data_IF_092059624562
#
_entry.id   IF_092059624562
#
_cell.length_a   1.000
_cell.length_b   1.000
_cell.length_c   1.000
_cell.angle_alpha   90.00
_cell.angle_beta   90.00
_cell.angle_gamma   90.00
#
_symmetry.space_group_name_H-M   'P 1'
#
loop_
_entity.id
_entity.type
_entity.pdbx_description
1 polymer ?
#
# COMPACT_ATOMS: atom_id res chain seq x y z
N UNK A 1 -28.37 -7.34 -10.55
CA UNK A 1 -27.21 -8.07 -9.64
C UNK A 1 -26.45 -6.82 -9.40
N UNK A 2 -26.84 -6.29 -8.05
CA UNK A 2 -25.52 -4.87 -7.85
C UNK A 2 -24.55 -5.23 -6.98
N UNK A 3 -23.34 -5.62 -6.79
CA UNK A 3 -22.41 -5.70 -5.83
C UNK A 3 -22.17 -4.44 -5.19
N UNK A 4 -22.45 -4.09 -3.92
CA UNK A 4 -22.67 -3.08 -3.23
C UNK A 4 -21.11 -3.25 -2.81
N UNK A 5 -19.67 -2.60 -3.04
CA UNK A 5 -18.82 -2.70 -2.65
C UNK A 5 -18.83 -2.31 -0.92
N UNK A 6 -18.91 -2.57 -0.25
CA UNK A 6 -19.12 -1.85 1.63
C UNK A 6 -18.28 -0.94 1.59
N UNK A 7 -18.25 0.51 1.38
CA UNK A 7 -17.43 1.78 1.51
C UNK A 7 -17.30 2.50 2.96
N UNK A 8 -16.83 1.35 3.28
CA UNK A 8 -15.97 1.18 5.21
C UNK A 8 -15.25 0.39 5.81
N UNK A 9 -14.34 -0.26 4.86
CA UNK A 9 -13.31 -1.03 4.70
C UNK A 9 -12.06 -0.35 3.96
N UNK A 10 -11.45 0.51 4.59
CA UNK A 10 -10.41 1.17 4.60
C UNK A 10 -9.24 0.65 4.63
N UNK A 11 -8.94 -0.84 3.48
CA UNK A 11 -8.21 -1.81 4.14
C UNK A 11 -6.78 -1.32 4.64
N UNK A 12 -5.63 -1.91 5.21
CA UNK A 12 -4.35 -1.07 5.26
C UNK A 12 -3.66 -1.16 3.83
N UNK A 13 -2.94 -0.38 3.41
CA UNK A 13 -1.95 -0.54 2.06
C UNK A 13 -1.26 -1.95 2.09
N UNK A 14 -1.01 -2.50 1.04
CA UNK A 14 -0.21 -3.59 1.16
C UNK A 14 1.29 -3.42 0.75
N UNK A 15 2.11 -4.22 1.74
CA UNK A 15 3.50 -3.80 1.43
C UNK A 15 3.77 -4.38 0.01
N UNK A 16 4.59 -3.67 -0.92
CA UNK A 16 5.24 -3.95 -2.14
C UNK A 16 6.36 -5.18 -1.67
N UNK A 17 6.23 -6.48 -2.31
CA UNK A 17 6.97 -7.54 -2.37
C UNK A 17 8.19 -6.93 -2.95
N UNK A 18 9.26 -7.30 -2.12
CA UNK A 18 10.50 -6.56 -2.45
C UNK A 18 11.34 -7.62 -3.78
N UNK A 19 12.09 -7.10 -4.25
CA UNK A 19 11.99 -8.38 -6.24
C UNK A 19 13.25 -9.23 -5.79
N UNK A 20 13.35 -10.29 -6.64
CA UNK A 20 14.34 -11.11 -6.43
C UNK A 20 15.25 -10.51 -6.66
N UNK A 21 17.05 -10.72 -6.67
CA UNK A 21 18.05 -10.46 -7.41
C UNK A 21 17.75 -11.24 -9.00
N UNK A 22 17.09 -11.98 -9.18
CA UNK A 22 17.26 -13.08 -10.88
C UNK A 22 16.01 -12.21 -11.56
N UNK A 23 15.19 -11.10 -10.64
CA UNK A 23 14.30 -10.21 -11.87
C UNK A 23 14.52 -8.91 -12.09
N UNK A 24 16.48 -8.88 -11.21
CA UNK A 24 17.42 -7.66 -11.58
C UNK A 24 18.34 -8.27 -13.22
N UNK A 25 17.71 -8.23 -13.99
CA UNK A 25 18.19 -8.05 -15.34
C UNK A 25 19.55 -7.74 -15.44
N UNK A 26 20.37 -6.93 -14.28
CA UNK A 26 21.87 -7.42 -14.24
C UNK A 26 22.67 -7.12 -14.98
N UNK A 27 22.18 -6.85 -16.10
CA UNK A 27 23.14 -6.09 -17.44
C UNK A 27 22.44 -4.35 -17.60
N UNK A 28 21.79 -3.36 -17.11
CA UNK A 28 21.73 -2.17 -16.80
C UNK A 28 20.11 -2.10 -17.61
N UNK A 29 19.26 -2.95 -17.17
CA UNK A 29 17.25 -2.33 -17.59
C UNK A 29 17.41 -1.41 -16.85
N UNK A 30 16.91 -0.23 -17.45
CA UNK A 30 16.50 1.14 -16.51
C UNK A 30 14.74 1.25 -17.30
N UNK A 31 14.21 1.15 -15.68
CA UNK A 31 14.34 1.51 -14.50
C UNK A 31 15.06 0.21 -13.58
N UNK A 32 15.76 0.50 -13.00
CA UNK A 32 16.12 -0.66 -12.42
C UNK A 32 15.47 -1.07 -11.19
N UNK A 33 14.61 -2.78 -11.09
CA UNK A 33 13.82 -3.00 -9.88
C UNK A 33 13.93 -2.39 -9.25
N UNK A 34 14.89 -2.56 -8.46
CA UNK A 34 15.26 -2.33 -7.09
C UNK A 34 14.98 -0.67 -6.89
N UNK A 35 15.07 -0.25 -7.72
CA UNK A 35 14.64 1.67 -7.79
C UNK A 35 13.25 1.86 -7.91
N UNK A 36 12.39 1.11 -8.78
CA UNK A 36 11.00 1.08 -8.38
C UNK A 36 10.49 0.60 -7.13
N UNK A 37 11.13 -0.58 -6.86
CA UNK A 37 10.32 -0.86 -5.69
C UNK A 37 11.19 0.03 -4.68
N UNK A 38 11.90 0.29 -4.43
CA UNK A 38 12.36 1.41 -3.62
C UNK A 38 11.21 3.07 -3.19
N UNK A 39 11.04 3.41 -4.81
CA UNK A 39 9.95 4.61 -4.87
C UNK A 39 8.34 3.89 -4.23
N UNK A 40 8.23 2.74 -4.71
CA UNK A 40 6.60 2.28 -4.29
C UNK A 40 6.72 1.94 -2.85
N UNK A 41 8.38 1.58 -2.23
CA UNK A 41 8.18 1.18 -0.96
C UNK A 41 7.85 2.44 0.20
N UNK A 42 8.69 3.75 -0.49
CA UNK A 42 8.49 5.09 -0.26
C UNK A 42 7.00 5.50 0.15
N UNK A 43 6.34 5.33 -0.97
CA UNK A 43 5.34 5.57 -1.43
C UNK A 43 3.67 4.76 -0.55
N UNK A 44 4.19 3.50 -0.54
CA UNK A 44 3.45 2.21 0.58
C UNK A 44 3.60 3.36 2.04
N UNK A 45 5.12 3.54 2.58
CA UNK A 45 5.36 4.09 3.92
C UNK A 45 4.55 5.40 4.37
N UNK A 46 4.00 6.48 3.33
CA UNK A 46 3.34 7.57 3.43
C UNK A 46 1.72 6.76 3.61
N UNK A 47 1.10 5.92 2.47
CA UNK A 47 -0.26 5.74 2.57
C UNK A 47 -0.12 4.70 3.76
N UNK A 48 0.38 4.05 4.47
CA UNK A 48 0.14 3.55 5.56
C UNK A 48 0.14 4.44 7.08
N UNK A 49 1.27 5.58 6.98
CA UNK A 49 1.06 6.81 7.90
C UNK A 49 -0.57 7.28 8.04
N UNK A 50 -0.90 7.44 7.05
CA UNK A 50 -2.10 8.21 6.67
C UNK A 50 -3.12 7.14 6.74
N UNK A 51 -3.49 6.05 6.45
CA UNK A 51 -4.32 4.84 6.62
C UNK A 51 -4.03 5.07 8.25
N UNK A 52 -3.16 4.80 8.96
CA UNK A 52 -3.10 4.71 10.41
C UNK A 52 -4.08 5.92 11.13
N UNK A 53 -3.69 7.09 11.04
CA UNK A 53 -4.41 8.41 11.28
C UNK A 53 -5.64 8.76 10.80
N UNK A 54 -6.27 7.76 9.93
CA UNK A 54 -7.23 7.90 9.29
C UNK A 54 -8.43 6.76 10.40
N UNK A 55 -7.71 5.45 10.64
CA UNK A 55 -7.74 4.34 11.31
C UNK A 55 -8.10 4.82 12.63
N UNK A 56 -7.24 5.43 13.65
CA UNK A 56 -7.40 6.38 14.75
C UNK A 56 -8.63 7.02 15.20
N UNK A 57 -8.79 8.08 13.87
CA UNK A 57 -9.97 9.12 13.72
C UNK A 57 -11.55 8.36 13.91
N UNK A 58 -10.98 7.02 12.82
CA UNK A 58 -12.30 6.41 12.50
C UNK A 58 -12.56 5.11 13.92
N UNK A 59 -11.93 4.96 14.67
CA UNK A 59 -11.77 3.68 15.95
C UNK A 59 -12.40 4.52 16.80
N UNK A 60 -12.27 5.82 16.91
CA UNK A 60 -13.02 6.92 18.51
C UNK A 60 -14.61 6.96 17.15
N UNK A 61 -14.40 6.80 16.60
CA UNK A 61 -16.27 6.78 16.01
C UNK A 61 -16.50 5.77 16.59
N UNK A 62 -17.89 5.22 17.61
CA UNK A 62 -18.15 3.78 17.70
C UNK A 62 -19.05 3.57 16.35
N UNK A 63 -18.99 2.90 15.97
CA UNK A 63 -19.58 1.90 14.38
C UNK A 63 -21.21 1.75 14.99
N UNK A 64 -21.93 2.58 14.77
CA UNK A 64 -23.30 2.40 14.58
C UNK A 64 -24.23 3.17 16.22
N UNK A 65 -25.07 4.08 16.70
CA UNK A 65 -26.35 3.57 17.41
C UNK A 65 -27.30 3.24 16.18
#
# INVERSE_FOLDING_TARGET
MHSHGTPGDDPRPEEPIEPDLNECCGNGCEPCVFDTYAEEKRAWQQAVKDWEERRRNKAGMPPGA
#
